data_IF_525157219646
#
_entry.id   IF_525157219646
#
_cell.length_a   1.000
_cell.length_b   1.000
_cell.length_c   1.000
_cell.angle_alpha   90.00
_cell.angle_beta   90.00
_cell.angle_gamma   90.00
#
_symmetry.space_group_name_H-M   'P 1'
#
loop_
_entity.id
_entity.type
_entity.pdbx_description
1 polymer ?
#
# COMPACT_ATOMS: atom_id res chain seq x y z
N UNK A 1 -15.51 65.67 -31.37
CA UNK A 1 -13.99 66.37 -31.09
C UNK A 1 -13.44 67.82 -29.59
N UNK A 2 -12.94 67.16 -29.17
CA UNK A 2 -12.13 68.02 -28.65
C UNK A 2 -11.34 66.94 -27.48
N UNK A 3 -10.09 67.59 -27.89
CA UNK A 3 -8.29 67.32 -27.15
C UNK A 3 -8.82 68.65 -25.97
N UNK A 4 -7.54 68.50 -24.80
CA UNK A 4 -6.98 68.08 -24.17
C UNK A 4 -6.81 68.42 -22.56
N UNK A 5 -6.17 67.61 -21.74
CA UNK A 5 -4.27 67.84 -21.39
C UNK A 5 -4.37 67.63 -20.25
N UNK A 6 -3.21 66.85 -19.81
CA UNK A 6 -2.29 66.21 -19.23
C UNK A 6 -1.65 66.98 -17.81
N UNK A 7 -1.90 66.45 -16.53
CA UNK A 7 -0.35 66.29 -15.60
C UNK A 7 -0.35 65.69 -14.98
N UNK A 8 0.76 65.33 -14.02
CA UNK A 8 1.07 64.53 -13.27
C UNK A 8 1.27 64.75 -11.92
N UNK A 9 1.13 63.57 -10.60
CA UNK A 9 1.61 63.15 -9.45
C UNK A 9 1.58 63.97 -8.51
N UNK A 10 1.43 63.27 -7.24
CA UNK A 10 2.31 62.91 -6.45
C UNK A 10 2.10 61.87 -5.44
N UNK A 11 3.60 61.15 -5.20
CA UNK A 11 3.71 59.97 -4.56
C UNK A 11 3.62 60.21 -2.60
N UNK A 12 2.75 58.86 -2.06
CA UNK A 12 3.13 59.30 -0.61
C UNK A 12 3.41 57.90 -0.26
N UNK A 13 4.80 57.31 -0.56
CA UNK A 13 4.95 56.19 0.97
C UNK A 13 4.68 56.82 2.83
N UNK A 14 4.29 55.63 2.88
CA UNK A 14 3.93 55.17 4.40
C UNK A 14 5.14 53.94 4.83
N UNK A 15 6.06 54.10 5.21
CA UNK A 15 6.55 52.61 5.48
C UNK A 15 6.04 52.60 7.40
N UNK A 16 6.13 51.28 7.49
CA UNK A 16 5.47 50.79 8.71
C UNK A 16 6.68 49.75 9.15
N UNK A 17 7.15 50.28 10.12
CA UNK A 17 8.51 49.39 10.77
C UNK A 17 7.92 47.58 11.25
N UNK A 18 8.80 46.86 11.49
CA UNK A 18 9.13 45.62 11.89
C UNK A 18 9.04 45.77 13.48
N UNK A 19 8.04 44.84 14.62
CA UNK A 19 8.51 44.45 15.45
C UNK A 19 8.04 43.39 15.69
N UNK A 20 9.07 42.47 16.32
CA UNK A 20 8.46 40.85 16.72
C UNK A 20 8.29 41.13 18.28
N UNK A 21 7.49 40.39 18.60
CA UNK A 21 7.18 39.40 19.53
C UNK A 21 6.06 38.40 19.69
N UNK A 22 6.16 37.37 20.34
CA UNK A 22 5.28 36.27 20.63
C UNK A 22 4.02 36.54 21.03
N UNK A 23 3.01 36.37 20.25
CA UNK A 23 1.72 35.49 20.56
C UNK A 23 1.43 34.18 20.40
N UNK A 24 1.66 33.29 21.39
CA UNK A 24 0.79 32.12 21.65
C UNK A 24 -0.78 32.04 21.37
N UNK A 25 -1.07 31.77 20.62
CA UNK A 25 -2.73 31.53 20.57
C UNK A 25 -2.76 29.89 21.16
N UNK A 26 -2.56 29.77 22.16
CA UNK A 26 -3.67 28.55 22.91
C UNK A 26 -4.98 28.86 22.65
N UNK A 27 -6.01 27.96 21.84
CA UNK A 27 -6.95 27.31 22.54
C UNK A 27 -7.51 26.12 22.62
N UNK A 28 -7.27 25.42 23.46
CA UNK A 28 -7.46 24.11 24.03
C UNK A 28 -8.87 24.46 24.30
N UNK A 29 -9.35 23.41 23.34
CA UNK A 29 -10.76 22.92 23.83
C UNK A 29 -10.60 21.69 24.52
N UNK A 30 -10.38 21.17 26.17
CA UNK A 30 -10.67 19.98 26.92
C UNK A 30 -11.63 19.21 26.02
N UNK A 31 -11.11 17.91 25.90
CA UNK A 31 -12.41 16.84 26.86
C UNK A 31 -12.07 16.50 27.82
N UNK A 32 -13.43 16.24 28.62
CA UNK A 32 -13.53 16.09 30.18
C UNK A 32 -12.45 15.18 30.50
N UNK A 33 -11.51 15.52 31.48
CA UNK A 33 -10.37 14.42 32.74
C UNK A 33 -11.86 13.48 33.02
N UNK A 34 -11.56 12.33 32.87
CA UNK A 34 -11.91 11.27 33.14
C UNK A 34 -10.52 10.52 34.17
N UNK A 35 -9.72 10.64 35.25
CA UNK A 35 -8.78 10.53 36.10
C UNK A 35 -8.09 9.34 36.18
N UNK A 36 -7.16 8.57 36.18
CA UNK A 36 -6.59 7.84 36.76
C UNK A 36 -6.62 6.27 36.20
N UNK A 37 -5.51 5.78 35.49
CA UNK A 37 -4.81 4.87 35.48
C UNK A 37 -3.95 4.84 34.29
N UNK A 38 -2.64 4.81 34.86
CA UNK A 38 -1.38 4.79 34.15
C UNK A 38 -1.51 3.37 33.14
N UNK A 39 -1.51 4.05 31.72
CA UNK A 39 -1.50 2.72 30.33
C UNK A 39 -0.81 3.93 29.43
N UNK A 40 0.27 3.64 29.25
CA UNK A 40 0.87 3.76 28.04
C UNK A 40 -0.04 3.26 26.90
N UNK A 41 -0.29 4.31 25.66
CA UNK A 41 -1.38 3.78 24.64
C UNK A 41 -0.29 3.77 23.88
N UNK A 42 -0.05 2.65 23.21
CA UNK A 42 1.20 2.05 22.58
C UNK A 42 1.08 2.79 21.51
N UNK A 43 2.21 3.32 21.18
CA UNK A 43 2.18 4.15 19.55
C UNK A 43 1.91 3.20 18.29
N UNK A 44 0.76 3.63 17.73
CA UNK A 44 0.00 2.29 16.61
C UNK A 44 1.42 2.72 15.85
N UNK A 45 2.74 3.58 15.72
CA UNK A 45 3.79 2.90 14.26
C UNK A 45 4.94 2.37 14.80
N UNK A 46 5.07 1.42 15.77
CA UNK A 46 6.02 0.68 16.10
C UNK A 46 5.36 -0.84 16.83
N UNK A 47 4.74 -1.68 16.09
CA UNK A 47 4.25 -2.95 16.52
C UNK A 47 4.61 -4.04 15.73
N UNK A 48 5.27 -5.40 16.12
CA UNK A 48 5.28 -6.12 15.83
C UNK A 48 4.80 -7.47 16.28
N UNK A 49 3.97 -8.16 14.91
CA UNK A 49 3.18 -9.53 15.11
C UNK A 49 4.01 -10.52 14.97
N UNK A 50 3.45 -11.66 16.07
CA UNK A 50 3.64 -13.26 15.94
C UNK A 50 2.82 -14.35 15.44
N UNK A 51 3.39 -15.33 15.13
CA UNK A 51 2.92 -16.33 14.24
C UNK A 51 1.38 -16.96 14.97
N UNK A 52 0.41 -17.51 14.29
CA UNK A 52 -0.86 -17.00 14.27
C UNK A 52 -0.86 -18.58 15.39
N UNK A 53 -1.93 -18.47 16.60
CA UNK A 53 -1.80 -19.44 16.93
C UNK A 53 -3.13 -20.08 17.00
N UNK A 54 -3.61 -21.73 17.08
CA UNK A 54 -5.03 -22.10 16.92
C UNK A 54 -5.48 -22.64 18.48
N UNK A 55 -6.49 -22.45 18.56
CA UNK A 55 -7.43 -22.98 19.28
C UNK A 55 -7.48 -24.42 19.70
N UNK A 56 -7.50 -24.95 20.97
CA UNK A 56 -8.54 -26.55 20.94
C UNK A 56 -9.06 -27.51 20.13
N UNK A 57 -10.30 -26.24 19.53
CA UNK A 57 -10.96 -26.76 18.46
C UNK A 57 -10.59 -26.21 16.97
N UNK A 58 -9.02 -26.35 16.74
CA UNK A 58 -8.87 -25.53 15.59
C UNK A 58 -9.10 -24.37 15.16
N UNK A 59 -9.85 -23.34 15.70
CA UNK A 59 -9.85 -22.06 15.43
C UNK A 59 -8.86 -21.18 15.83
N UNK A 60 -8.59 -20.49 14.63
CA UNK A 60 -7.46 -18.98 14.75
C UNK A 60 -8.18 -18.20 16.18
N UNK A 61 -7.14 -17.92 16.75
CA UNK A 61 -7.72 -16.95 17.58
C UNK A 61 -6.62 -15.77 17.60
N UNK A 62 -7.48 -14.78 16.91
CA UNK A 62 -6.60 -13.53 16.51
C UNK A 62 -7.04 -12.67 17.95
N UNK A 63 -6.49 -12.81 19.00
CA UNK A 63 -6.36 -11.98 20.34
C UNK A 63 -5.01 -10.59 19.76
N UNK A 64 -5.77 -9.43 19.21
CA UNK A 64 -4.96 -8.12 18.98
C UNK A 64 -3.44 -7.70 18.73
N UNK A 65 -3.46 -6.77 17.93
CA UNK A 65 -3.10 -5.40 18.63
C UNK A 65 -2.43 -4.22 16.91
N UNK A 66 -2.57 -3.14 17.27
CA UNK A 66 -3.59 -2.44 16.55
C UNK A 66 -3.02 -1.96 14.63
N UNK A 67 -4.12 -2.46 14.09
CA UNK A 67 -5.44 -2.71 13.60
C UNK A 67 -6.65 -2.81 14.98
N UNK A 68 -7.00 -1.24 15.15
CA UNK A 68 -8.35 -1.22 16.05
C UNK A 68 -9.25 -1.90 15.29
N UNK A 69 -9.23 -3.38 15.14
CA UNK A 69 -10.40 -4.11 14.62
C UNK A 69 -11.23 -5.48 15.56
N UNK A 70 -12.24 -4.75 15.18
CA UNK A 70 -13.85 -5.28 15.60
C UNK A 70 -13.59 -6.47 16.91
N UNK A 71 -14.53 -6.12 17.68
CA UNK A 71 -15.11 -6.97 19.03
C UNK A 71 -15.26 -7.88 18.77
N UNK A 72 -16.21 -8.31 17.44
CA UNK A 72 -16.77 -9.12 16.71
C UNK A 72 -16.85 -9.14 15.33
N UNK A 73 -16.65 -10.41 14.80
CA UNK A 73 -16.72 -11.12 13.45
C UNK A 73 -18.00 -11.52 13.57
N UNK A 74 -18.67 -12.15 13.37
CA UNK A 74 -19.46 -13.12 12.53
C UNK A 74 -19.63 -13.45 11.86
N UNK A 75 -19.46 -14.64 11.39
CA UNK A 75 -19.18 -16.05 10.60
C UNK A 75 -19.67 -15.93 8.72
N UNK A 76 -20.42 -14.28 8.88
CA UNK A 76 -20.45 -14.13 7.31
C UNK A 76 -20.01 -12.98 6.88
N UNK A 77 -18.70 -12.43 7.92
CA UNK A 77 -18.52 -11.15 7.18
C UNK A 77 -16.77 -10.88 7.68
N UNK A 78 -16.39 -11.27 6.29
CA UNK A 78 -14.79 -10.76 6.61
C UNK A 78 -13.72 -11.97 6.90
N UNK A 79 -13.91 -13.54 6.93
CA UNK A 79 -13.42 -14.66 7.54
C UNK A 79 -13.28 -15.96 5.84
N UNK A 80 -13.24 -14.78 4.90
CA UNK A 80 -13.42 -15.55 3.57
C UNK A 80 -12.08 -16.27 3.46
N UNK A 81 -12.17 -18.04 3.63
CA UNK A 81 -10.88 -18.84 3.31
C UNK A 81 -10.50 -18.26 1.94
N UNK A 82 -9.34 -18.61 1.58
CA UNK A 82 -8.55 -18.24 0.44
C UNK A 82 -8.92 -18.96 -0.50
N UNK A 83 -9.50 -18.49 -1.37
CA UNK A 83 -10.04 -18.63 -2.64
C UNK A 83 -8.87 -19.11 -3.33
N UNK A 84 -7.93 -19.92 -3.56
CA UNK A 84 -7.21 -20.71 -4.79
C UNK A 84 -7.93 -20.96 -5.70
N UNK A 85 -8.14 -20.89 -7.15
CA UNK A 85 -8.58 -22.64 -7.51
C UNK A 85 -8.16 -23.54 -7.40
N UNK A 86 -8.65 -24.17 -8.16
CA UNK A 86 -7.98 -26.19 -7.59
C UNK A 86 -6.77 -26.26 -8.83
N UNK A 87 -5.52 -27.26 -8.40
CA UNK A 87 -4.67 -26.75 -9.55
C UNK A 87 -3.75 -25.32 -9.43
N UNK A 88 -3.92 -24.50 -9.30
CA UNK A 88 -4.01 -23.06 -9.45
C UNK A 88 -2.50 -23.01 -9.65
N UNK A 89 -1.34 -23.62 -8.50
CA UNK A 89 -0.07 -23.77 -8.55
C UNK A 89 0.71 -25.20 -9.02
N UNK A 90 -0.55 -25.72 -9.26
CA UNK A 90 0.40 -27.38 -8.94
C UNK A 90 1.50 -27.31 -10.37
N UNK A 91 1.36 -26.56 -11.42
CA UNK A 91 2.44 -26.56 -12.03
C UNK A 91 4.02 -26.00 -12.07
N UNK A 92 3.55 -25.31 -10.86
CA UNK A 92 4.55 -24.55 -10.55
C UNK A 92 5.68 -25.55 -9.35
N UNK A 93 4.73 -26.83 -8.83
CA UNK A 93 4.99 -27.19 -7.70
C UNK A 93 6.54 -28.30 -8.41
N UNK A 94 7.58 -28.47 -7.72
CA UNK A 94 8.86 -29.64 -7.80
C UNK A 94 9.83 -28.44 -8.82
N UNK A 95 9.55 -27.20 -9.23
CA UNK A 95 10.36 -25.95 -9.81
C UNK A 95 11.20 -25.28 -8.82
N UNK A 96 12.26 -25.22 -8.69
CA UNK A 96 13.40 -23.98 -8.97
C UNK A 96 13.90 -23.02 -9.27
N UNK A 97 14.72 -22.17 -8.47
CA UNK A 97 15.09 -21.06 -9.11
C UNK A 97 13.75 -20.08 -10.43
N UNK A 98 15.10 -19.73 -11.88
CA UNK A 98 14.74 -19.45 -12.89
C UNK A 98 13.02 -20.30 -13.53
N UNK A 99 13.36 -21.43 -13.21
CA UNK A 99 12.52 -22.50 -13.90
C UNK A 99 11.08 -22.09 -13.09
N UNK A 100 11.12 -22.01 -11.16
CA UNK A 100 9.71 -21.75 -10.66
C UNK A 100 9.31 -19.87 -11.55
N UNK A 101 10.32 -19.53 -11.22
CA UNK A 101 10.03 -17.89 -11.52
C UNK A 101 9.38 -17.62 -12.46
N UNK A 102 9.87 -18.80 -13.49
CA UNK A 102 9.21 -18.46 -15.37
C UNK A 102 7.80 -18.87 -14.98
N UNK A 103 7.50 -19.94 -14.32
CA UNK A 103 6.40 -20.22 -14.24
C UNK A 103 4.96 -20.27 -13.55
N UNK A 104 5.71 -19.08 -12.37
CA UNK A 104 4.67 -18.59 -11.51
C UNK A 104 4.20 -17.35 -12.40
N UNK A 105 5.21 -16.72 -13.38
CA UNK A 105 4.47 -15.50 -14.35
C UNK A 105 3.81 -16.31 -15.18
N UNK A 106 3.96 -17.36 -15.56
CA UNK A 106 3.45 -17.96 -16.77
C UNK A 106 1.55 -18.01 -15.91
N UNK A 107 1.61 -18.78 -15.07
CA UNK A 107 0.50 -18.96 -14.43
C UNK A 107 -0.55 -17.60 -14.17
N UNK A 108 0.19 -16.24 -13.27
CA UNK A 108 -0.06 -15.32 -13.14
C UNK A 108 -0.49 -14.39 -14.52
N UNK A 109 0.25 -14.81 -15.48
CA UNK A 109 -0.14 -14.48 -16.53
C UNK A 109 -1.27 -14.99 -18.00
N UNK A 110 -1.37 -16.42 -17.95
CA UNK A 110 -1.92 -17.09 -18.80
C UNK A 110 -3.66 -16.29 -18.52
N UNK A 111 -4.19 -16.42 -17.39
CA UNK A 111 -5.90 -16.14 -17.20
C UNK A 111 -6.00 -14.69 -17.15
N UNK A 112 -5.01 -13.82 -16.65
CA UNK A 112 -5.38 -12.36 -16.55
C UNK A 112 -5.99 -11.36 -17.56
N UNK A 113 -7.13 -10.98 -16.92
CA UNK A 113 -7.83 -10.52 -17.56
C UNK A 113 -7.42 -8.75 -17.36
N UNK A 114 -7.51 -7.72 -18.81
CA UNK A 114 -6.87 -6.47 -18.31
C UNK A 114 -8.44 -5.72 -18.19
N UNK A 115 -8.35 -5.15 -16.87
CA UNK A 115 -8.69 -3.71 -16.63
C UNK A 115 -9.15 -2.66 -17.14
N UNK A 116 -10.29 -1.58 -17.60
CA UNK A 116 -10.02 -0.67 -18.10
C UNK A 116 -10.05 0.26 -16.68
N UNK A 117 -9.54 1.70 -17.20
CA UNK A 117 -9.06 2.72 -15.97
C UNK A 117 -10.22 3.02 -15.04
N UNK A 118 -11.58 3.45 -15.71
CA UNK A 118 -12.44 3.14 -14.88
C UNK A 118 -12.99 1.80 -14.35
N UNK A 119 -13.10 0.51 -14.37
CA UNK A 119 -13.14 -0.34 -13.52
C UNK A 119 -11.97 -0.84 -12.69
N UNK A 120 -10.58 -0.19 -12.63
CA UNK A 120 -9.65 0.10 -11.66
C UNK A 120 -10.91 1.03 -10.16
N UNK A 121 -11.51 1.85 -10.59
CA UNK A 121 -12.41 2.46 -9.51
C UNK A 121 -12.82 1.35 -8.33
N UNK A 122 -13.78 0.88 -9.29
CA UNK A 122 -14.60 -0.44 -8.54
C UNK A 122 -14.06 -1.32 -8.09
N UNK A 123 -12.87 -1.39 -8.66
CA UNK A 123 -11.77 -3.00 -7.90
C UNK A 123 -10.95 -2.41 -6.96
N UNK A 124 -10.52 -1.05 -7.12
CA UNK A 124 -10.36 -0.16 -5.38
C UNK A 124 -11.15 -0.45 -4.62
N UNK A 125 -12.42 0.41 -4.55
CA UNK A 125 -13.55 0.16 -3.68
C UNK A 125 -14.02 -1.19 -3.07
N UNK A 126 -13.86 -2.16 -4.01
CA UNK A 126 -14.47 -3.72 -3.41
C UNK A 126 -13.43 -4.15 -2.81
N UNK A 127 -11.30 -3.92 -3.30
CA UNK A 127 -10.50 -4.76 -2.70
C UNK A 127 -10.16 -4.02 -1.89
N UNK A 128 -10.25 -2.57 -1.62
CA UNK A 128 -9.72 -1.73 -0.35
C UNK A 128 -11.08 -1.44 0.20
N UNK A 129 -11.87 -2.22 0.44
CA UNK A 129 -13.49 -1.86 1.47
C UNK A 129 -12.81 -1.79 2.72
N UNK A 130 -13.30 -0.86 3.15
CA UNK A 130 -12.91 -0.51 5.12
C UNK A 130 -14.06 -1.98 5.32
N UNK A 131 -13.13 -2.21 6.44
CA UNK A 131 -13.63 -3.57 7.23
C UNK A 131 -14.78 -3.23 8.01
N UNK A 132 -14.93 -2.04 8.60
CA UNK A 132 -15.71 -1.88 9.74
C UNK A 132 -17.09 -0.83 9.15
N UNK A 133 -16.68 -0.36 7.59
CA UNK A 133 -17.86 0.18 6.89
C UNK A 133 -17.55 -0.10 5.53
N UNK A 134 -18.29 -0.40 4.95
CA UNK A 134 -18.83 -1.34 3.65
C UNK A 134 -18.73 0.50 2.67
N UNK A 135 -19.29 1.65 2.97
CA UNK A 135 -19.26 2.23 2.26
C UNK A 135 -18.21 3.16 2.21
N UNK A 136 -16.80 2.83 2.74
CA UNK A 136 -15.88 3.31 3.01
C UNK A 136 -14.61 2.48 2.27
N UNK A 137 -13.68 2.72 1.67
CA UNK A 137 -11.89 2.67 1.49
C UNK A 137 -11.49 2.39 2.66
N UNK A 138 -10.64 1.73 3.01
CA UNK A 138 -8.81 1.68 3.51
C UNK A 138 -7.98 2.15 2.94
N UNK A 139 -7.33 3.33 3.45
CA UNK A 139 -6.12 4.07 3.07
C UNK A 139 -4.77 3.28 3.03
N UNK A 140 -4.08 2.82 2.49
CA UNK A 140 -2.76 1.49 2.55
C UNK A 140 -1.85 2.21 3.49
N UNK A 141 -1.23 3.50 3.69
CA UNK A 141 -0.80 4.54 4.27
C UNK A 141 -0.82 4.95 5.34
N UNK A 142 -2.21 5.24 4.99
CA UNK A 142 -2.90 6.17 6.56
C UNK A 142 -3.60 5.23 7.96
N UNK A 143 -3.85 3.82 7.23
CA UNK A 143 -4.84 3.13 7.92
C UNK A 143 -6.01 3.48 8.39
N UNK A 144 -6.78 4.43 7.59
CA UNK A 144 -7.95 4.94 8.05
C UNK A 144 -8.92 4.77 7.04
N UNK A 145 -10.34 4.71 7.38
CA UNK A 145 -11.52 4.57 6.53
C UNK A 145 -11.75 6.33 6.00
N UNK A 146 -12.53 6.30 4.59
CA UNK A 146 -12.53 7.44 3.83
C UNK A 146 -13.72 7.07 3.06
N UNK A 147 -14.84 7.91 2.76
CA UNK A 147 -16.02 7.07 1.84
C UNK A 147 -15.76 7.57 0.28
N UNK A 148 -16.25 6.24 0.18
CA UNK A 148 -15.74 5.31 -1.51
C UNK A 148 -15.93 6.82 -2.33
N UNK A 149 -17.09 7.47 -2.04
CA UNK A 149 -17.42 8.97 -2.98
C UNK A 149 -16.19 10.16 -3.38
N UNK A 150 -15.60 9.86 -2.32
CA UNK A 150 -14.40 11.08 -1.79
C UNK A 150 -13.34 11.12 -2.70
N UNK A 151 -13.55 10.17 -4.11
CA UNK A 151 -12.61 10.13 -4.87
C UNK A 151 -11.96 11.18 -5.46
N UNK A 152 -10.41 11.60 -5.65
CA UNK A 152 -9.91 12.60 -6.18
C UNK A 152 -8.46 12.34 -7.30
N UNK A 153 -8.54 13.17 -7.68
CA UNK A 153 -7.64 13.12 -9.15
C UNK A 153 -6.32 13.72 -9.21
N UNK A 154 -6.12 14.49 -8.27
CA UNK A 154 -5.08 15.72 -7.61
C UNK A 154 -4.93 15.54 -6.08
N UNK A 155 -3.82 15.88 -5.69
CA UNK A 155 -3.75 16.33 -4.20
C UNK A 155 -4.57 17.20 -3.50
N UNK A 156 -5.30 16.62 -2.93
CA UNK A 156 -7.07 17.24 -2.55
C UNK A 156 -7.05 16.02 -1.45
N UNK A 157 -7.75 16.60 -0.22
CA UNK A 157 -8.67 16.25 0.59
C UNK A 157 -9.49 15.04 -0.24
N UNK A 158 -9.31 13.93 0.17
CA UNK A 158 -9.62 12.56 -0.67
C UNK A 158 -8.90 11.31 -0.75
N UNK A 159 -9.29 10.38 -1.69
CA UNK A 159 -8.67 9.01 -1.67
C UNK A 159 -8.42 9.52 -3.41
N UNK A 160 -6.94 8.36 -3.90
CA UNK A 160 -6.56 8.03 -5.28
C UNK A 160 -6.48 6.97 -5.17
N UNK A 161 -5.77 6.58 -6.37
CA UNK A 161 -5.41 5.34 -6.75
C UNK A 161 -3.67 5.49 -6.60
N UNK A 162 -3.01 4.94 -5.47
CA UNK A 162 -1.55 4.22 -5.35
C UNK A 162 -1.43 3.43 -6.62
N UNK A 163 -0.14 3.72 -7.56
CA UNK A 163 0.51 2.27 -7.92
C UNK A 163 1.72 2.20 -6.94
N UNK A 164 1.48 1.19 -6.33
CA UNK A 164 2.51 0.84 -5.20
C UNK A 164 3.88 0.48 -6.24
N UNK A 165 3.63 -0.27 -7.36
CA UNK A 165 5.05 0.12 -8.46
C UNK A 165 4.91 1.42 -8.87
N UNK A 166 5.80 2.47 -8.95
CA UNK A 166 5.74 3.86 -9.58
C UNK A 166 5.94 3.62 -10.62
N UNK A 167 5.00 4.47 -11.42
CA UNK A 167 4.41 4.45 -13.15
C UNK A 167 5.92 4.74 -13.50
N UNK A 168 6.72 5.51 -13.26
CA UNK A 168 7.75 5.87 -13.54
C UNK A 168 9.13 5.18 -13.54
N UNK A 169 8.81 4.53 -12.59
CA UNK A 169 9.96 3.41 -12.29
C UNK A 169 9.78 1.35 -13.14
N UNK A 170 8.79 1.86 -14.18
CA UNK A 170 8.60 0.76 -15.15
C UNK A 170 7.95 1.13 -16.51
N UNK A 171 8.26 2.39 -16.73
CA UNK A 171 8.02 3.28 -18.03
C UNK A 171 6.48 2.75 -18.55
N UNK A 172 5.54 2.75 -17.81
CA UNK A 172 4.05 2.64 -17.87
C UNK A 172 2.83 4.04 -17.64
N UNK A 173 2.01 3.99 -18.88
CA UNK A 173 0.93 4.52 -18.29
C UNK A 173 -0.32 4.21 -17.32
N UNK A 174 -1.21 4.83 -17.83
CA UNK A 174 -2.66 3.98 -17.47
C UNK A 174 -3.35 3.11 -18.00
N UNK A 175 -2.84 2.69 -19.27
CA UNK A 175 -3.25 1.24 -20.06
C UNK A 175 -3.21 0.16 -19.72
N UNK A 176 -3.57 -0.44 -20.02
CA UNK A 176 -3.96 -2.29 -19.92
C UNK A 176 -2.39 -2.22 -19.46
N UNK A 177 -2.37 -3.64 -18.68
CA UNK A 177 -1.11 -4.33 -18.54
C UNK A 177 -0.32 -3.11 -16.93
N UNK A 178 0.77 -3.00 -16.75
CA UNK A 178 1.35 -3.01 -15.08
C UNK A 178 0.39 -1.46 -14.58
N UNK A 179 -0.04 -0.59 -15.52
CA UNK A 179 -1.07 0.49 -15.19
C UNK A 179 -2.24 0.57 -14.65
N UNK A 180 -2.97 -0.91 -15.16
CA UNK A 180 -4.45 -1.41 -14.53
C UNK A 180 -4.22 -2.72 -13.05
N UNK A 181 -3.45 -3.25 -13.53
CA UNK A 181 -3.36 -3.59 -12.50
C UNK A 181 -3.42 -4.07 -10.59
N UNK A 182 -4.92 -4.65 -10.33
CA UNK A 182 -5.11 -4.40 -9.24
C UNK A 182 -4.19 -5.19 -7.88
N UNK A 183 -3.34 -6.01 -8.45
CA UNK A 183 -2.74 -6.58 -7.37
C UNK A 183 -1.69 -5.90 -6.86
N UNK A 184 -1.66 -4.38 -7.52
CA UNK A 184 -0.08 -3.30 -7.01
C UNK A 184 -0.98 -2.02 -6.53
N UNK A 185 -2.68 -1.86 -7.27
CA UNK A 185 -3.11 -0.41 -7.22
C UNK A 185 -3.96 -0.74 -6.18
N UNK A 186 -3.71 1.06 -5.11
CA UNK A 186 -3.91 0.42 -3.42
C UNK A 186 -5.21 1.84 -3.39
N UNK A 187 -6.36 1.93 -3.00
CA UNK A 187 -6.47 3.04 -2.23
C UNK A 187 -5.67 3.78 -1.06
N UNK A 188 -4.95 5.11 -1.20
CA UNK A 188 -4.61 5.98 -0.38
C UNK A 188 -5.09 7.27 -0.26
N UNK A 189 -4.57 7.82 0.66
CA UNK A 189 -4.83 9.59 1.31
C UNK A 189 -4.02 9.97 0.08
N UNK A 190 -5.22 11.07 -0.38
CA UNK A 190 -4.47 11.36 -1.66
C UNK A 190 -2.78 12.42 -1.55
N UNK A 191 -3.21 13.03 -0.32
CA UNK A 191 -2.01 13.67 -0.16
C UNK A 191 -1.11 12.64 0.69
N UNK A 192 -0.67 11.51 1.26
CA UNK A 192 0.45 10.32 1.59
C UNK A 192 0.56 10.26 0.06
N UNK A 193 -0.17 10.20 -0.35
CA UNK A 193 0.34 9.26 -1.72
C UNK A 193 1.08 10.19 -2.83
N UNK A 194 0.73 11.51 -2.89
CA UNK A 194 1.76 12.55 -3.42
C UNK A 194 2.80 13.01 -2.58
N UNK A 195 3.03 12.91 -1.30
CA UNK A 195 3.80 12.82 -0.32
C UNK A 195 4.99 11.36 -0.56
N UNK A 196 4.33 10.31 -1.06
CA UNK A 196 5.34 9.28 -1.38
C UNK A 196 5.78 9.41 -2.98
N UNK A 197 5.28 10.47 -3.87
CA UNK A 197 5.56 10.39 -4.89
C UNK A 197 6.29 9.03 -5.63
N UNK A 198 7.00 9.47 -6.54
CA UNK A 198 8.28 8.01 -6.63
C UNK A 198 9.03 7.63 -6.28
N UNK A 199 8.88 7.88 -5.14
CA UNK A 199 10.35 7.19 -4.10
C UNK A 199 10.52 5.78 -4.31
N UNK A 200 11.46 5.30 -4.33
CA UNK A 200 11.56 3.72 -3.70
C UNK A 200 11.20 3.89 -2.35
N UNK A 201 10.90 1.89 -2.01
CA UNK A 201 10.61 1.48 -0.98
C UNK A 201 12.02 1.40 -0.35
N UNK A 202 12.22 1.71 0.92
CA UNK A 202 13.47 1.56 1.75
C UNK A 202 13.21 1.69 3.49
N UNK A 203 13.54 1.54 4.21
CA UNK A 203 13.93 2.19 5.56
C UNK A 203 14.51 3.28 5.86
N UNK A 204 13.82 4.26 6.49
CA UNK A 204 14.69 5.59 6.43
C UNK A 204 14.52 5.98 7.54
N UNK A 205 13.62 6.75 8.54
CA UNK A 205 13.44 6.80 9.78
C UNK A 205 12.54 6.76 10.76
N UNK A 206 11.70 5.16 9.88
CA UNK A 206 10.39 5.57 10.47
C UNK A 206 9.24 5.42 10.23
N UNK A 207 7.92 5.18 10.26
CA UNK A 207 6.54 4.86 9.79
C UNK A 207 6.43 6.41 8.77
N UNK A 208 5.57 6.76 7.83
CA UNK A 208 5.18 7.42 6.46
C UNK A 208 6.61 8.48 6.64
N UNK A 209 7.94 7.87 6.79
CA UNK A 209 8.81 9.34 6.59
C UNK A 209 9.42 8.74 4.89
N UNK A 210 10.58 10.18 4.44
CA UNK A 210 10.39 9.70 3.51
C UNK A 210 12.04 10.45 3.83
N UNK A 211 13.08 10.32 2.56
CA UNK A 211 14.45 11.32 1.97
C UNK A 211 14.73 11.16 0.65
N UNK A 212 14.88 11.69 0.07
CA UNK A 212 15.64 12.33 -1.75
C UNK A 212 15.17 11.00 -2.53
N UNK A 213 15.21 9.95 -1.70
CA UNK A 213 15.36 8.65 -2.92
C UNK A 213 13.91 7.36 -2.47
N UNK A 214 14.14 7.30 -1.02
CA UNK A 214 13.26 6.03 -0.33
C UNK A 214 12.44 6.94 0.21
N UNK A 215 11.34 6.09 0.61
CA UNK A 215 9.40 6.14 1.55
C UNK A 215 9.90 4.79 2.14
N UNK A 216 9.23 5.32 3.42
CA UNK A 216 9.23 4.15 4.58
C UNK A 216 7.83 4.19 4.80
N UNK A 217 6.87 3.39 4.21
CA UNK A 217 5.23 3.04 4.68
C UNK A 217 5.17 2.57 6.41
N UNK A 218 4.09 2.93 6.96
CA UNK A 218 3.36 2.24 8.33
C UNK A 218 4.03 0.67 8.04
N UNK A 219 4.57 0.71 9.48
CA UNK A 219 4.54 -1.07 9.25
C UNK A 219 3.55 -2.10 8.88
N UNK A 220 2.27 -1.55 9.24
CA UNK A 220 1.32 -2.12 8.63
C UNK A 220 1.01 -2.37 7.35
N UNK A 221 1.75 -1.67 6.32
CA UNK A 221 1.74 -1.39 5.03
C UNK A 221 2.92 -2.00 4.37
N UNK A 222 4.00 -2.61 5.37
CA UNK A 222 5.41 -3.24 4.60
C UNK A 222 5.37 -4.25 4.11
N UNK A 223 4.06 -5.36 4.43
CA UNK A 223 4.08 -6.26 3.66
C UNK A 223 3.56 -6.72 2.63
N UNK A 224 2.29 -5.45 2.95
CA UNK A 224 1.27 -5.74 1.47
C UNK A 224 2.16 -4.87 0.51
N UNK A 225 2.91 -3.91 0.63
CA UNK A 225 4.16 -3.62 -0.34
C UNK A 225 4.73 -4.18 -0.61
N UNK A 226 5.44 -4.73 0.05
CA UNK A 226 6.76 -5.63 -0.47
C UNK A 226 6.02 -7.02 -1.36
N UNK A 227 4.97 -7.72 -1.28
CA UNK A 227 4.52 -8.84 -1.88
C UNK A 227 3.93 -8.09 -3.07
N UNK A 228 3.31 -6.42 -3.34
CA UNK A 228 2.72 -6.03 -4.41
C UNK A 228 4.43 -5.77 -5.56
N UNK A 229 5.12 -5.82 -4.76
CA UNK A 229 6.91 -5.03 -5.34
C UNK A 229 6.99 -6.25 -5.83
N UNK A 230 6.76 -7.55 -5.31
CA UNK A 230 7.72 -8.94 -5.56
C UNK A 230 6.60 -9.27 -6.97
N UNK A 231 5.23 -9.24 -6.92
CA UNK A 231 4.30 -9.88 -7.83
C UNK A 231 4.48 -8.74 -8.76
N UNK A 232 4.95 -7.17 -9.24
CA UNK A 232 5.08 -6.56 -10.56
C UNK A 232 6.35 -7.38 -11.20
N UNK A 233 7.36 -7.67 -10.17
CA UNK A 233 8.83 -7.75 -10.46
C UNK A 233 8.61 -9.27 -11.49
N UNK A 234 7.74 -10.48 -10.89
CA UNK A 234 7.84 -11.53 -11.69
C UNK A 234 6.79 -11.54 -12.82
N UNK A 235 5.64 -10.84 -12.44
CA UNK A 235 4.20 -10.87 -13.55
C UNK A 235 4.72 -9.67 -15.07
N UNK A 236 5.42 -8.29 -14.78
CA UNK A 236 6.01 -7.77 -15.51
C UNK A 236 7.47 -8.16 -16.00
N UNK A 237 8.32 -8.93 -15.55
CA UNK A 237 10.00 -8.86 -15.34
C UNK A 237 10.46 -7.41 -15.05
N UNK A 238 10.14 -6.41 -14.01
CA UNK A 238 10.68 -5.88 -13.67
C UNK A 238 11.53 -6.17 -12.93
N UNK A 239 12.78 -5.32 -12.06
CA UNK A 239 13.82 -5.87 -11.22
C UNK A 239 13.81 -5.28 -9.81
N UNK A 240 14.04 -5.87 -8.88
CA UNK A 240 14.50 -5.47 -7.41
C UNK A 240 15.48 -5.65 -7.09
N UNK A 241 16.73 -5.11 -6.75
CA UNK A 241 17.72 -5.47 -6.16
C UNK A 241 18.06 -3.98 -4.96
N UNK A 242 19.46 -4.27 -4.36
CA UNK A 242 19.62 -3.05 -3.57
C UNK A 242 20.18 -1.89 -4.72
N UNK A 243 20.30 -1.77 -5.80
CA UNK A 243 20.47 -0.78 -6.66
C UNK A 243 19.18 0.63 -6.38
N UNK A 244 18.58 -0.20 -6.19
CA UNK A 244 16.96 1.47 -6.15
C UNK A 244 16.73 1.65 -7.92
N UNK A 245 16.35 2.91 -7.82
CA UNK A 245 16.11 3.78 -9.09
C UNK A 245 17.56 3.97 -9.53
N UNK A 246 18.83 3.13 -9.22
CA UNK A 246 20.07 3.79 -9.91
C UNK A 246 20.22 2.91 -11.15
N UNK A 247 20.16 3.34 -12.50
CA UNK A 247 20.81 2.83 -13.88
C UNK A 247 19.26 2.69 -15.04
N UNK A 248 19.42 2.44 -15.92
CA UNK A 248 18.53 1.88 -16.83
C UNK A 248 17.30 0.67 -16.76
N UNK A 249 17.14 -0.01 -16.08
CA UNK A 249 16.52 -0.83 -15.53
C UNK A 249 15.42 -0.26 -14.94
N UNK A 250 14.05 -1.34 -15.26
CA UNK A 250 12.39 -0.91 -14.63
C UNK A 250 12.66 -1.77 -12.92
N UNK A 251 13.24 -0.88 -12.22
CA UNK A 251 13.67 -0.82 -10.58
C UNK A 251 13.05 0.07 -9.38
N UNK A 252 12.49 -0.88 -8.41
CA UNK A 252 11.65 -0.38 -7.13
C UNK A 252 12.32 -1.38 -6.20
N UNK A 253 12.50 -0.06 -4.80
CA UNK A 253 12.99 -0.98 -3.57
C UNK A 253 13.92 -1.83 -3.00
N UNK A 254 14.26 -1.87 -2.08
CA UNK A 254 15.37 -2.54 -1.85
C UNK A 254 15.12 -3.25 -1.00
N UNK A 255 15.82 -4.54 -2.05
CA UNK A 255 15.43 -5.69 -1.88
C UNK A 255 15.81 -6.31 -0.77
N UNK A 256 16.35 -6.34 0.00
CA UNK A 256 17.26 -6.21 1.47
C UNK A 256 16.12 -6.08 2.09
N UNK A 257 15.01 -4.42 2.53
CA UNK A 257 14.21 -4.18 3.16
C UNK A 257 12.80 -4.81 2.85
N UNK A 258 12.48 -4.79 1.51
CA UNK A 258 11.25 -5.91 1.11
C UNK A 258 11.20 -6.90 1.82
N UNK A 259 12.81 -8.12 1.43
CA UNK A 259 12.30 -9.16 2.41
C UNK A 259 12.20 -9.00 3.85
N UNK A 260 13.09 -8.36 4.45
CA UNK A 260 12.91 -8.14 6.14
C UNK A 260 11.04 -7.42 6.30
N UNK A 261 10.88 -6.77 5.20
CA UNK A 261 9.30 -6.46 5.36
C UNK A 261 8.53 -7.06 5.28
N UNK A 262 8.25 -8.26 4.35
CA UNK A 262 7.53 -9.54 4.07
C UNK A 262 7.57 -10.22 5.37
N UNK A 263 8.19 -10.40 6.29
CA UNK A 263 8.42 -11.30 7.45
C UNK A 263 7.97 -10.41 8.39
N UNK A 264 8.03 -9.03 8.92
CA UNK A 264 7.95 -7.85 10.00
C UNK A 264 6.67 -8.20 9.80
N UNK A 265 5.50 -8.15 8.37
CA UNK A 265 4.27 -7.90 8.56
C UNK A 265 3.83 -9.03 7.54
N UNK A 266 3.39 -9.64 8.01
CA UNK A 266 3.15 -11.18 7.63
C UNK A 266 1.03 -10.73 6.95
N UNK A 267 1.25 -11.48 6.16
CA UNK A 267 0.03 -11.68 5.21
C UNK A 267 -0.78 -11.92 6.06
N UNK A 268 -2.26 -11.37 6.01
CA UNK A 268 -3.35 -11.11 6.85
C UNK A 268 -4.99 -11.52 5.97
N UNK A 269 -5.45 -11.64 7.40
CA UNK A 269 -7.08 -11.55 6.12
C UNK A 269 -7.90 -10.56 5.70
N UNK A 270 -7.45 -9.56 5.62
CA UNK A 270 -7.64 -8.51 4.95
C UNK A 270 -7.18 -8.34 3.63
N UNK A 271 -5.75 -8.36 3.60
CA UNK A 271 -4.77 -9.09 2.22
C UNK A 271 -5.25 -9.82 1.61
N UNK A 272 -5.79 -11.31 2.23
CA UNK A 272 -6.33 -12.08 1.30
C UNK A 272 -7.44 -12.24 1.18
N UNK A 273 -8.73 -11.62 1.34
CA UNK A 273 -9.80 -10.54 0.91
C UNK A 273 -9.19 -9.90 -0.28
N UNK A 274 -8.48 -9.12 -0.07
CA UNK A 274 -8.00 -8.20 -1.40
C UNK A 274 -7.74 -8.99 -2.24
N UNK A 275 -6.94 -9.93 -2.04
CA UNK A 275 -6.58 -11.30 -3.29
C UNK A 275 -8.00 -11.56 -3.63
N UNK A 276 -8.70 -12.28 -3.12
CA UNK A 276 -10.13 -13.17 -3.67
C UNK A 276 -10.68 -12.02 -4.18
N UNK A 277 -10.54 -10.85 -3.72
CA UNK A 277 -11.84 -9.67 -4.95
C UNK A 277 -10.79 -9.58 -5.96
N UNK A 278 -9.77 -8.94 -6.11
CA UNK A 278 -8.86 -8.74 -7.05
C UNK A 278 -9.03 -10.08 -7.91
N UNK A 279 -8.88 -11.12 -7.71
CA UNK A 279 -9.23 -12.33 -8.22
C UNK A 279 -10.40 -12.45 -9.25
N UNK A 280 -11.46 -11.94 -8.48
CA UNK A 280 -12.70 -11.75 -9.51
C UNK A 280 -12.58 -10.74 -10.43
N UNK A 281 -12.64 -9.96 -10.27
CA UNK A 281 -12.15 -8.87 -11.57
C UNK A 281 -10.38 -9.40 -12.32
N UNK A 282 -9.56 -9.94 -12.34
CA UNK A 282 -8.50 -9.91 -12.58
C UNK A 282 -8.62 -11.28 -13.35
N UNK A 283 -8.98 -12.39 -12.79
CA UNK A 283 -8.72 -13.89 -12.68
C UNK A 283 -7.48 -14.39 -12.78
N UNK A 284 -6.50 -13.39 -12.11
CA UNK A 284 -5.32 -13.63 -11.46
C UNK A 284 -4.60 -13.56 -9.68
N UNK A 285 -4.03 -14.54 -9.46
CA UNK A 285 -3.44 -14.33 -7.96
C UNK A 285 -2.30 -13.52 -7.31
N UNK A 286 -2.15 -12.75 -6.66
CA UNK A 286 -1.14 -12.80 -6.39
C UNK A 286 -0.06 -14.17 -5.27
N UNK A 287 0.82 -14.45 -5.93
CA UNK A 287 1.29 -15.91 -5.27
C UNK A 287 2.06 -15.54 -3.82
N UNK A 288 2.37 -14.36 -4.00
CA UNK A 288 3.34 -13.80 -2.84
C UNK A 288 2.09 -13.76 -1.45
N UNK A 289 1.01 -13.10 -1.78
CA UNK A 289 -0.12 -13.88 -1.18
C UNK A 289 -0.49 -15.01 -0.48
N UNK A 290 -1.19 -15.49 -1.41
CA UNK A 290 -1.32 -16.90 -1.43
C UNK A 290 -0.24 -18.11 -0.83
N UNK A 291 0.88 -17.89 -1.29
CA UNK A 291 2.12 -18.66 -0.68
C UNK A 291 3.66 -17.66 -0.53
N UNK A 292 2.95 -16.87 0.72
CA UNK A 292 4.12 -15.72 1.31
C UNK A 292 5.76 -16.33 1.46
N UNK A 293 6.10 -17.89 1.54
CA UNK A 293 6.97 -18.48 1.49
C UNK A 293 7.54 -18.29 0.21
N UNK A 294 6.94 -18.12 -0.86
CA UNK A 294 7.47 -17.62 -2.41
C UNK A 294 8.59 -17.15 -2.29
N UNK A 295 8.67 -16.26 -1.66
CA UNK A 295 9.32 -14.91 -1.62
C UNK A 295 10.74 -15.46 -1.46
N UNK A 296 11.28 -16.10 -0.49
CA UNK A 296 12.38 -16.64 0.02
C UNK A 296 12.83 -17.65 -1.67
N UNK A 297 12.38 -18.32 -1.85
CA UNK A 297 12.13 -19.11 -3.04
C UNK A 297 12.61 -18.12 -4.29
N UNK A 298 12.40 -17.17 -4.52
CA UNK A 298 12.07 -16.02 -5.73
C UNK A 298 13.58 -15.16 -5.73
N UNK A 299 13.25 -14.77 -4.47
CA UNK A 299 13.93 -13.57 -3.99
C UNK A 299 14.96 -13.55 -2.95
N UNK A 300 14.90 -14.81 -1.80
CA UNK A 300 15.56 -14.83 -1.22
C UNK A 300 16.68 -16.12 -1.12
N UNK A 301 17.18 -16.48 0.17
CA UNK A 301 17.74 -18.12 0.12
C UNK A 301 17.96 -19.16 0.03
N UNK A 302 16.33 -19.18 -0.53
CA UNK A 302 16.22 -20.52 -1.05
C UNK A 302 15.75 -20.80 -2.28
N UNK A 303 16.65 -19.85 -2.75
CA UNK A 303 16.51 -20.10 -4.73
C UNK A 303 16.71 -20.76 -5.59
N UNK A 304 17.38 -21.98 -4.79
CA UNK A 304 17.98 -23.33 -5.19
C UNK A 304 17.40 -24.47 -4.79
N UNK A 305 15.95 -23.98 -3.49
CA UNK A 305 15.46 -25.04 -3.19
C UNK A 305 14.40 -25.05 -4.03
N UNK A 306 14.26 -26.72 -4.16
CA UNK A 306 12.57 -26.99 -4.57
C UNK A 306 11.40 -26.36 -4.24
N UNK A 307 10.65 -25.89 -4.44
CA UNK A 307 9.23 -25.50 -4.16
C UNK A 307 7.94 -26.72 -3.76
N UNK A 308 7.75 -26.93 -3.12
CA UNK A 308 6.29 -27.86 -3.05
C UNK A 308 5.33 -27.27 -2.80
N UNK A 309 3.82 -27.70 -3.45
CA UNK A 309 2.70 -26.81 -3.66
C UNK A 309 1.94 -27.63 -2.28
#
# INVERSE_FOLDING_TARGET
>A
MRKALYLLFFLSIAFYSCDSSSDNVTDETELPDNGGDGGTTPNPDQVNYLTPKVDADGKIIVTYTPKDYVTKVEEGQHMMSVRIPKDYYTSASSLSGTELRNQLKTIISTSAKALSYSTVWTMCEEGDQNPANASQVWRIYKESGIAKEDRVSSVSYGWNREHVWAKSHGDFGTSNGPGTDGHHLRASDAGENGNRGNLDFADVNGPRTKNTQFYEPPLSAKGDVARSIFYMAVRYGFKVDNLGAQGTAARHGKLDDLLKWNELDPVDPYEIRRNNVIYDFQNNRNPFIDHPELVKYIFGDKKTAVWED
#
